data_IF_306885316437
#
_entry.id   IF_306885316437
#
_cell.length_a   1.000
_cell.length_b   1.000
_cell.length_c   1.000
_cell.angle_alpha   90.00
_cell.angle_beta   90.00
_cell.angle_gamma   90.00
#
_symmetry.space_group_name_H-M   'P 1'
#
loop_
_entity.id
_entity.type
_entity.pdbx_description
1 polymer ?
#
# COMPACT_ATOMS: atom_id res chain seq x y z
N UNK A 1 -18.93 12.62 11.36
CA UNK A 1 -18.03 11.28 11.08
C UNK A 1 -18.47 10.84 12.74
N UNK A 2 -18.83 9.43 13.07
CA UNK A 2 -18.46 9.23 14.37
C UNK A 2 -18.71 8.08 13.95
N UNK A 3 -18.49 6.92 13.19
CA UNK A 3 -18.67 5.50 13.13
C UNK A 3 -17.19 4.91 12.32
N UNK A 4 -15.79 5.44 13.14
CA UNK A 4 -14.54 4.76 12.75
C UNK A 4 -14.05 4.06 13.77
N UNK A 5 -14.20 4.59 15.18
CA UNK A 5 -13.17 4.01 16.13
C UNK A 5 -14.04 2.77 16.69
N UNK A 6 -15.21 2.94 17.00
CA UNK A 6 -16.07 1.75 16.96
C UNK A 6 -15.98 0.54 16.78
N UNK A 7 -15.26 0.81 15.13
CA UNK A 7 -15.79 -0.06 14.14
C UNK A 7 -14.15 -0.73 14.01
N UNK A 8 -12.79 0.47 14.10
CA UNK A 8 -11.44 -0.31 14.58
C UNK A 8 -11.26 -1.12 15.47
N UNK A 9 -11.53 -0.22 16.31
CA UNK A 9 -11.49 -1.33 18.05
C UNK A 9 -12.30 -2.53 18.15
N UNK A 10 -13.41 -3.04 17.15
CA UNK A 10 -13.97 -4.41 17.21
C UNK A 10 -13.43 -5.38 16.13
N UNK A 11 -13.25 -4.85 15.12
CA UNK A 11 -12.17 -4.92 14.27
C UNK A 11 -10.67 -5.97 14.78
N UNK A 12 -9.95 -4.86 15.32
CA UNK A 12 -8.73 -5.62 16.46
C UNK A 12 -8.92 -6.62 17.50
N UNK A 13 -10.10 -6.13 18.03
CA UNK A 13 -10.71 -7.03 19.21
C UNK A 13 -10.90 -8.22 18.63
N UNK A 14 -11.79 -8.67 17.36
CA UNK A 14 -11.65 -9.69 16.77
C UNK A 14 -10.90 -10.18 16.19
N UNK A 15 -9.92 -9.86 15.29
CA UNK A 15 -8.61 -10.49 15.03
C UNK A 15 -7.69 -10.62 16.21
N UNK A 16 -7.53 -9.79 17.28
CA UNK A 16 -6.70 -10.54 18.54
C UNK A 16 -7.39 -12.07 19.15
N UNK A 17 -8.54 -11.66 19.52
CA UNK A 17 -9.56 -12.98 20.33
C UNK A 17 -9.43 -13.99 19.09
N UNK A 18 -9.66 -14.14 17.91
CA UNK A 18 -9.10 -15.17 16.82
C UNK A 18 -7.46 -15.40 17.11
N UNK A 19 -6.31 -14.45 16.73
CA UNK A 19 -5.12 -14.83 16.70
C UNK A 19 -4.63 -15.72 18.00
N UNK A 20 -5.67 -15.62 19.39
CA UNK A 20 -5.08 -15.89 20.31
C UNK A 20 -5.32 -17.94 20.60
N UNK A 21 -7.22 -17.57 20.30
CA UNK A 21 -7.56 -18.86 20.21
C UNK A 21 -7.09 -20.14 18.65
N UNK A 22 -6.72 -19.26 18.18
CA UNK A 22 -6.14 -20.23 16.48
C UNK A 22 -4.03 -20.96 16.96
N UNK A 23 -3.88 -19.85 18.36
CA UNK A 23 -2.38 -20.03 18.52
C UNK A 23 -2.08 -20.96 19.40
N UNK A 24 -1.83 -22.30 19.25
CA UNK A 24 -1.78 -23.39 19.95
C UNK A 24 -0.36 -23.27 20.75
N UNK A 25 -0.26 -23.61 22.01
CA UNK A 25 0.39 -22.91 22.97
C UNK A 25 1.61 -24.04 22.99
N UNK A 26 2.00 -25.27 22.52
CA UNK A 26 2.50 -25.97 22.08
C UNK A 26 3.43 -26.26 20.47
N UNK A 27 4.12 -26.10 19.65
CA UNK A 27 4.65 -26.58 18.60
C UNK A 27 4.12 -28.22 18.16
N UNK A 28 3.70 -28.46 16.88
CA UNK A 28 3.73 -30.19 16.51
C UNK A 28 4.76 -30.17 16.26
N UNK A 29 5.01 -31.91 16.70
CA UNK A 29 6.44 -32.42 16.48
C UNK A 29 6.23 -32.40 14.96
N UNK A 30 7.01 -32.59 13.99
CA UNK A 30 7.47 -32.80 12.85
C UNK A 30 7.03 -34.08 12.51
N UNK A 31 7.49 -35.01 13.29
CA UNK A 31 7.52 -36.68 13.26
C UNK A 31 5.80 -37.20 13.73
N UNK A 32 4.95 -36.33 14.72
CA UNK A 32 3.66 -36.78 14.82
C UNK A 32 2.29 -36.15 13.76
N UNK A 33 2.51 -35.54 12.74
CA UNK A 33 2.08 -34.93 11.74
C UNK A 33 1.38 -36.16 10.90
N UNK A 34 0.01 -36.94 11.05
CA UNK A 34 -0.29 -37.42 10.17
C UNK A 34 -1.15 -37.35 9.16
N UNK A 35 -1.01 -35.64 9.13
CA UNK A 35 -1.82 -35.31 8.07
C UNK A 35 -1.31 -34.99 6.94
N UNK A 36 0.33 -35.41 6.73
CA UNK A 36 1.15 -34.89 5.91
C UNK A 36 1.24 -35.74 4.53
N UNK A 37 0.36 -37.04 4.06
CA UNK A 37 -0.24 -37.77 3.19
C UNK A 37 -1.55 -37.22 2.46
N UNK A 38 -1.97 -36.34 3.39
CA UNK A 38 -2.80 -35.92 3.02
C UNK A 38 -3.49 -34.72 1.94
N UNK A 39 -4.54 -34.68 0.95
CA UNK A 39 -4.42 -33.30 0.07
C UNK A 39 -4.51 -32.04 0.97
N UNK A 40 -3.81 -31.32 0.14
CA UNK A 40 -3.50 -29.89 1.05
C UNK A 40 -4.65 -29.13 1.25
N UNK A 41 -5.89 -29.25 0.96
CA UNK A 41 -7.20 -28.16 0.95
C UNK A 41 -7.94 -29.14 2.05
N UNK A 42 -7.64 -29.91 3.08
CA UNK A 42 -8.16 -30.58 3.64
C UNK A 42 -7.07 -30.06 5.40
N UNK A 43 -5.97 -29.44 4.96
CA UNK A 43 -5.49 -28.88 5.97
C UNK A 43 -5.90 -27.73 6.82
N UNK A 44 -6.88 -27.87 7.51
CA UNK A 44 -7.73 -26.78 8.51
C UNK A 44 -6.82 -25.70 8.92
N UNK A 45 -5.30 -26.19 9.37
CA UNK A 45 -4.70 -25.28 9.97
C UNK A 45 -4.15 -25.12 9.19
N UNK A 46 -3.92 -24.24 7.86
CA UNK A 46 -3.41 -23.17 6.41
C UNK A 46 -4.48 -22.50 6.02
N UNK A 47 -5.84 -22.82 6.77
CA UNK A 47 -6.86 -21.42 6.59
C UNK A 47 -7.08 -20.80 7.75
N UNK A 48 -5.93 -20.82 8.54
CA UNK A 48 -6.10 -20.21 9.82
C UNK A 48 -5.36 -18.83 10.07
N UNK A 49 -5.67 -17.64 9.88
CA UNK A 49 -5.03 -16.58 9.65
C UNK A 49 -4.01 -15.83 11.02
N UNK A 50 -2.71 -15.99 10.49
CA UNK A 50 -1.99 -15.34 11.82
C UNK A 50 -1.94 -13.74 11.58
N UNK A 51 -1.90 -13.18 12.61
CA UNK A 51 -1.77 -11.57 12.39
C UNK A 51 -0.15 -11.14 12.55
N UNK A 52 0.68 -10.96 11.72
CA UNK A 52 2.04 -10.79 12.28
C UNK A 52 2.14 -9.41 11.77
N UNK A 53 3.50 -9.41 12.26
CA UNK A 53 3.99 -8.01 12.32
C UNK A 53 4.05 -7.47 11.13
N UNK A 54 4.35 -8.07 9.85
CA UNK A 54 4.03 -8.00 8.18
C UNK A 54 2.54 -7.49 7.97
N UNK A 55 1.39 -8.33 8.84
CA UNK A 55 0.47 -7.96 8.27
C UNK A 55 0.13 -6.40 9.07
N UNK A 56 0.63 -6.32 9.95
CA UNK A 56 0.09 -5.14 10.31
C UNK A 56 1.18 -3.87 10.20
N UNK A 57 2.50 -4.45 9.79
CA UNK A 57 2.95 -3.41 9.46
C UNK A 57 2.08 -2.79 7.76
N UNK A 58 1.79 -3.81 7.45
CA UNK A 58 1.54 -3.35 5.80
C UNK A 58 -0.04 -2.67 5.82
N UNK A 59 -0.96 -3.06 7.43
CA UNK A 59 -1.87 -2.56 7.35
C UNK A 59 -1.90 -1.24 7.78
N UNK A 60 -0.40 -0.68 8.42
CA UNK A 60 -0.18 0.67 8.97
C UNK A 60 -0.28 1.28 7.55
N UNK A 61 0.95 1.05 6.31
CA UNK A 61 1.27 1.46 5.20
C UNK A 61 0.15 1.59 4.50
N UNK A 62 -1.37 0.97 4.33
CA UNK A 62 -2.03 0.92 3.09
C UNK A 62 -3.02 2.20 3.89
N UNK A 63 -2.79 2.10 5.33
CA UNK A 63 -3.71 3.43 5.89
C UNK A 63 -3.20 4.52 5.39
N UNK A 64 -1.37 4.42 5.90
CA UNK A 64 -1.22 5.68 5.92
C UNK A 64 -1.37 6.29 4.39
N UNK A 65 -0.91 5.81 3.54
CA UNK A 65 -1.10 5.65 1.86
C UNK A 65 -2.40 6.25 1.42
N UNK A 66 -2.97 5.68 2.05
CA UNK A 66 -5.17 5.74 1.95
C UNK A 66 -5.04 7.31 2.23
N UNK A 67 -4.89 7.58 3.46
CA UNK A 67 -4.93 9.05 4.25
C UNK A 67 -3.94 10.44 3.55
N UNK A 68 -2.58 9.81 2.98
CA UNK A 68 -2.18 10.49 2.28
C UNK A 68 -2.77 11.15 0.81
N UNK A 69 -3.05 9.93 0.18
CA UNK A 69 -4.06 10.09 -1.04
C UNK A 69 -5.36 11.31 -1.12
N UNK A 70 -6.34 10.46 0.02
CA UNK A 70 -7.44 11.57 0.68
C UNK A 70 -7.31 12.80 0.61
N UNK A 71 -6.00 13.30 1.39
CA UNK A 71 -5.62 14.53 1.64
C UNK A 71 -5.54 15.14 0.43
N UNK A 72 -4.75 14.85 -0.52
CA UNK A 72 -3.95 14.91 -2.15
C UNK A 72 -5.68 15.93 -2.63
N UNK A 73 -6.66 14.37 -2.74
CA UNK A 73 -7.96 14.21 -3.39
C UNK A 73 -8.30 15.93 -2.84
N UNK A 74 -8.34 16.26 -1.06
CA UNK A 74 -9.39 17.14 -0.95
C UNK A 74 -8.50 18.68 -1.37
N UNK A 75 -7.24 18.14 -1.05
CA UNK A 75 -6.19 19.93 -1.47
C UNK A 75 -6.45 19.81 -2.78
N UNK A 76 -6.45 19.13 -3.83
CA UNK A 76 -6.20 19.36 -5.55
C UNK A 76 -8.59 19.88 -5.52
N UNK A 77 -9.20 18.77 -4.78
CA UNK A 77 -10.69 19.31 -5.22
C UNK A 77 -10.72 18.96 -6.29
N UNK A 78 -11.46 19.55 -7.20
CA UNK A 78 -12.17 19.83 -8.35
C UNK A 78 -11.17 19.58 -9.84
N UNK A 79 -9.45 19.90 -9.46
CA UNK A 79 -8.52 19.70 -9.71
C UNK A 79 -7.94 18.36 -10.01
N UNK A 80 -8.68 17.31 -9.28
CA UNK A 80 -7.85 16.26 -9.44
C UNK A 80 -8.57 15.52 -10.56
N UNK A 81 -7.65 14.73 -11.40
CA UNK A 81 -8.83 14.13 -12.62
C UNK A 81 -7.24 12.64 -12.11
N UNK A 82 -7.75 11.06 -12.03
CA UNK A 82 -7.25 10.21 -12.95
C UNK A 82 -6.34 10.38 -13.99
N UNK A 83 -7.20 10.54 -14.65
CA UNK A 83 -5.91 10.86 -16.48
C UNK A 83 -5.22 12.21 -15.88
N UNK A 84 -3.93 12.23 -16.79
CA UNK A 84 -3.43 13.52 -17.33
C UNK A 84 -4.26 14.38 -17.68
N UNK A 85 -5.31 15.07 -17.43
CA UNK A 85 -6.32 16.24 -17.83
C UNK A 85 -5.94 17.51 -16.93
N UNK A 86 -5.34 18.04 -17.51
CA UNK A 86 -5.54 19.67 -16.73
C UNK A 86 -6.83 20.65 -17.50
N UNK A 87 -7.80 21.19 -16.34
CA UNK A 87 -8.91 21.36 -16.42
C UNK A 87 -8.50 23.04 -16.85
N UNK A 88 -9.48 23.71 -17.62
CA UNK A 88 -9.21 25.50 -17.75
C UNK A 88 -9.05 26.07 -16.97
N UNK A 89 -9.33 25.56 -15.35
CA UNK A 89 -8.81 26.48 -14.46
C UNK A 89 -7.88 26.07 -13.20
N UNK A 90 -7.14 25.06 -14.40
CA UNK A 90 -5.97 24.52 -12.94
C UNK A 90 -5.39 25.93 -12.71
N UNK A 91 -4.78 25.44 -11.16
CA UNK A 91 -4.12 26.51 -10.35
C UNK A 91 -2.76 25.51 -9.87
N UNK A 92 -1.51 25.75 -9.76
CA UNK A 92 -0.73 25.21 -8.91
C UNK A 92 -0.44 25.13 -7.45
N UNK A 93 -1.32 23.60 -6.99
CA UNK A 93 -1.06 23.77 -5.93
C UNK A 93 0.43 23.14 -5.02
N UNK A 94 0.59 23.68 -4.52
CA UNK A 94 2.48 23.94 -3.40
C UNK A 94 2.18 23.50 -2.04
N UNK A 95 0.71 23.97 -1.53
CA UNK A 95 0.55 23.81 -0.08
C UNK A 95 0.14 22.31 0.32
N UNK A 96 0.61 21.87 1.83
CA UNK A 96 0.45 20.36 2.30
C UNK A 96 1.07 19.70 2.36
N UNK A 97 1.32 18.69 1.46
CA UNK A 97 1.85 17.45 1.10
C UNK A 97 2.35 17.74 0.05
N UNK A 98 1.94 18.72 -0.91
CA UNK A 98 2.74 19.34 -2.00
C UNK A 98 3.79 20.28 -1.67
N UNK A 99 3.73 20.83 -0.29
CA UNK A 99 4.96 21.50 -0.02
C UNK A 99 6.43 20.67 0.21
N UNK A 100 6.47 19.28 0.38
CA UNK A 100 7.09 18.49 0.68
C UNK A 100 7.81 17.44 -0.26
N UNK A 101 6.90 17.23 -1.08
CA UNK A 101 6.92 16.37 -2.43
C UNK A 101 6.21 17.05 -3.67
N UNK A 102 6.79 16.62 -4.54
CA UNK A 102 5.80 17.46 -6.40
C UNK A 102 4.32 16.49 -6.65
N UNK A 103 4.90 15.28 -6.12
CA UNK A 103 3.69 14.26 -6.56
C UNK A 103 3.51 13.10 -4.81
N UNK A 104 2.77 14.08 -3.96
CA UNK A 104 1.99 12.99 -2.76
C UNK A 104 1.38 11.81 -2.90
N UNK A 105 0.51 12.37 -4.59
CA UNK A 105 -1.14 11.29 -4.66
C UNK A 105 -0.35 9.63 -4.96
N UNK A 106 1.10 9.82 -5.59
CA UNK A 106 1.91 8.70 -6.52
C UNK A 106 2.79 7.99 -5.32
N UNK A 107 2.90 9.01 -4.23
CA UNK A 107 3.64 8.21 -3.25
C UNK A 107 3.15 7.68 -1.85
N UNK A 108 1.17 7.81 -1.96
CA UNK A 108 0.97 7.41 -1.12
C UNK A 108 0.09 6.26 -2.32
N UNK A 109 0.57 5.97 -3.36
CA UNK A 109 -0.11 4.73 -4.29
C UNK A 109 1.00 3.41 -3.68
N UNK A 110 2.20 4.06 -4.08
CA UNK A 110 3.34 3.07 -3.39
C UNK A 110 3.13 2.86 -2.17
N UNK A 111 3.35 3.48 -1.26
CA UNK A 111 2.86 3.10 -0.01
C UNK A 111 1.57 1.64 0.26
N UNK A 112 0.06 2.25 -0.70
CA UNK A 112 -0.55 1.17 -0.38
C UNK A 112 -0.17 -0.15 -1.20
N UNK A 113 0.70 -0.16 -2.18
CA UNK A 113 1.13 -1.30 -2.60
C UNK A 113 2.26 -1.58 -2.20
N UNK A 114 3.26 -1.05 -1.58
CA UNK A 114 3.76 -2.07 -0.27
C UNK A 114 3.13 -2.68 0.72
N UNK A 115 2.00 -2.08 1.16
CA UNK A 115 1.42 -2.76 2.05
C UNK A 115 0.59 -3.90 2.02
N UNK A 116 -0.23 -3.86 0.47
CA UNK A 116 -1.09 -4.94 0.31
C UNK A 116 0.07 -5.79 0.02
N UNK A 117 1.49 -5.60 -0.44
CA UNK A 117 2.27 -7.03 -0.62
C UNK A 117 2.90 -7.80 0.88
N UNK A 118 2.94 -6.71 1.88
CA UNK A 118 2.99 -7.38 3.03
C UNK A 118 2.06 -7.61 3.74
N UNK A 119 0.51 -7.42 3.40
CA UNK A 119 -0.39 -7.97 4.38
C UNK A 119 -1.10 -9.14 3.78
N UNK A 120 -0.57 -9.61 2.13
CA UNK A 120 -1.11 -10.74 1.46
C UNK A 120 -0.16 -11.63 0.84
N UNK A 121 1.28 -11.52 0.86
CA UNK A 121 2.15 -12.17 0.37
C UNK A 121 2.99 -12.97 1.30
N UNK A 122 2.97 -12.59 2.26
CA UNK A 122 4.02 -12.70 3.46
C UNK A 122 3.41 -14.39 3.93
N UNK A 123 4.30 -14.97 4.85
CA UNK A 123 3.49 -15.78 5.64
C UNK A 123 2.84 -15.33 6.91
N UNK A 124 1.87 -16.73 6.96
CA UNK A 124 0.57 -16.17 7.90
C UNK A 124 -0.59 -15.45 6.75
N UNK A 125 -0.02 -14.49 5.43
CA UNK A 125 -1.77 -14.24 4.97
C UNK A 125 -2.21 -14.94 4.04
N UNK A 126 -3.38 -14.43 3.79
CA UNK A 126 -4.23 -14.96 3.07
C UNK A 126 -3.73 -15.97 2.00
N UNK A 127 -3.48 -14.92 0.86
CA UNK A 127 -3.28 -15.51 -0.26
C UNK A 127 -1.81 -16.70 -0.25
N UNK A 128 -1.05 -16.43 0.72
CA UNK A 128 0.24 -17.68 1.07
C UNK A 128 -0.26 -19.07 1.94
N UNK A 129 -1.44 -18.77 2.56
CA UNK A 129 -1.91 -19.92 3.61
C UNK A 129 -3.06 -20.91 3.14
N UNK A 130 -3.69 -19.94 2.32
CA UNK A 130 -4.49 -20.65 0.87
C UNK A 130 -3.61 -21.53 -0.35
N UNK A 131 -2.39 -21.50 -0.16
CA UNK A 131 -1.36 -22.44 -1.35
C UNK A 131 -1.99 -21.68 -2.26
N UNK A 132 -2.44 -20.56 -2.94
CA UNK A 132 -2.72 -19.88 -3.87
C UNK A 132 -1.39 -19.33 -4.79
N UNK A 133 0.12 -19.17 -4.54
CA UNK A 133 1.30 -18.51 -5.02
C UNK A 133 1.81 -20.26 -4.88
N UNK A 134 1.54 -21.33 -4.50
CA UNK A 134 2.40 -22.42 -3.95
C UNK A 134 3.21 -21.99 -2.92
N UNK A 135 3.90 -21.20 -2.87
CA UNK A 135 5.10 -21.26 -2.01
C UNK A 135 5.16 -19.79 -1.65
N UNK A 136 5.51 -19.27 -0.49
CA UNK A 136 5.42 -17.45 -0.34
C UNK A 136 6.81 -17.15 -1.31
N UNK A 137 7.54 -17.57 -1.37
CA UNK A 137 8.63 -17.00 -2.99
C UNK A 137 8.32 -16.40 -3.59
N UNK A 138 7.02 -17.73 -4.20
CA UNK A 138 6.97 -17.41 -6.12
C UNK A 138 5.50 -16.21 -5.30
N UNK A 139 5.21 -16.17 -4.18
CA UNK A 139 4.04 -14.99 -4.36
C UNK A 139 5.03 -13.44 -4.01
N UNK A 140 6.04 -13.36 -3.65
CA UNK A 140 7.15 -12.31 -3.28
C UNK A 140 7.91 -11.93 -4.70
N UNK A 141 7.95 -13.44 -5.37
CA UNK A 141 8.23 -12.83 -6.60
C UNK A 141 7.35 -12.34 -7.26
N UNK A 142 6.31 -12.32 -7.84
CA UNK A 142 5.20 -12.00 -8.76
C UNK A 142 5.14 -10.61 -8.20
N UNK A 143 4.54 -10.77 -6.33
CA UNK A 143 4.36 -9.55 -5.89
C UNK A 143 5.67 -8.05 -6.27
N UNK A 144 7.14 -8.36 -5.83
CA UNK A 144 7.80 -7.61 -6.38
C UNK A 144 8.21 -6.79 -7.88
N UNK A 145 7.93 -8.08 -8.89
CA UNK A 145 7.42 -7.64 -10.25
C UNK A 145 6.09 -6.50 -10.44
N UNK A 146 5.19 -6.74 -9.86
CA UNK A 146 4.28 -6.08 -9.84
C UNK A 146 4.29 -4.68 -9.37
N UNK A 147 5.11 -4.68 -7.77
CA UNK A 147 5.18 -3.34 -7.54
C UNK A 147 6.36 -2.80 -8.48
N UNK A 148 7.85 -3.01 -9.21
CA UNK A 148 8.45 -2.13 -9.70
C UNK A 148 7.63 -1.73 -11.04
N UNK A 149 6.91 -2.64 -11.61
CA UNK A 149 6.06 -1.77 -12.09
C UNK A 149 5.48 -1.07 -12.31
N UNK A 150 4.82 -0.63 -11.10
CA UNK A 150 4.23 0.03 -10.42
C UNK A 150 4.84 1.72 -10.18
N UNK A 151 6.20 1.53 -9.73
CA UNK A 151 6.90 1.92 -9.71
C UNK A 151 7.40 3.07 -10.53
N UNK A 152 8.04 1.84 -11.87
CA UNK A 152 8.30 2.41 -13.32
C UNK A 152 7.60 3.19 -13.91
N UNK A 153 5.87 2.91 -13.38
CA UNK A 153 4.12 3.66 -14.44
C UNK A 153 4.32 5.05 -13.41
N UNK A 154 4.73 4.89 -12.10
CA UNK A 154 4.57 5.95 -11.43
C UNK A 154 6.07 7.17 -11.54
N UNK A 155 6.91 7.08 -11.77
CA UNK A 155 7.97 7.87 -11.87
C UNK A 155 7.67 8.42 -13.81
N UNK A 156 7.37 7.20 -14.69
CA UNK A 156 6.60 8.18 -15.85
C UNK A 156 5.82 8.90 -15.82
N UNK A 157 4.59 9.10 -15.02
CA UNK A 157 3.70 9.74 -14.81
C UNK A 157 4.19 11.08 -14.03
N UNK A 158 4.37 10.63 -13.16
CA UNK A 158 5.33 12.07 -12.34
C UNK A 158 6.06 12.61 -13.53
N UNK A 159 7.08 12.63 -14.65
CA UNK A 159 7.91 13.22 -15.73
C UNK A 159 7.00 13.73 -15.97
N UNK A 160 5.24 12.95 -17.08
CA UNK A 160 4.55 13.97 -17.89
C UNK A 160 3.63 14.82 -17.10
N UNK A 161 3.55 14.33 -16.13
CA UNK A 161 2.59 15.54 -14.75
C UNK A 161 3.63 17.24 -15.44
N UNK A 162 5.18 16.65 -14.64
CA UNK A 162 6.01 17.84 -14.91
C UNK A 162 6.03 18.38 -15.97
N UNK A 163 6.30 18.06 -16.82
CA UNK A 163 6.51 18.08 -18.32
C UNK A 163 5.44 18.81 -18.93
N UNK A 164 4.10 18.84 -18.54
CA UNK A 164 3.12 19.61 -18.86
C UNK A 164 2.63 20.96 -17.95
N UNK A 165 2.86 20.79 -16.72
CA UNK A 165 2.75 21.47 -15.16
C UNK A 165 3.97 22.55 -15.75
N UNK A 166 4.95 22.37 -16.52
CA UNK A 166 6.36 22.88 -16.77
C UNK A 166 5.88 24.25 -17.93
N UNK A 167 5.32 23.46 -18.73
CA UNK A 167 4.41 23.87 -20.06
C UNK A 167 3.65 24.98 -19.58
N UNK A 168 2.53 24.69 -19.08
CA UNK A 168 1.49 25.88 -18.49
C UNK A 168 1.89 27.04 -17.33
N UNK A 169 2.60 26.89 -16.69
CA UNK A 169 3.18 27.72 -15.53
C UNK A 169 4.70 27.76 -15.44
N UNK A 170 5.20 28.25 -16.53
CA UNK A 170 6.94 27.95 -16.82
C UNK A 170 7.69 28.80 -15.28
N UNK A 171 7.14 29.78 -14.79
CA UNK A 171 7.66 30.61 -13.80
C UNK A 171 7.15 30.28 -12.39
N UNK A 172 5.91 29.66 -12.43
CA UNK A 172 5.51 29.17 -10.81
C UNK A 172 6.24 27.99 -10.96
N UNK A 173 5.75 27.19 -11.86
CA UNK A 173 6.45 25.95 -11.74
C UNK A 173 7.79 25.72 -12.01
N UNK A 174 8.98 26.92 -12.17
CA UNK A 174 9.98 26.60 -11.59
C UNK A 174 10.83 26.89 -10.53
N UNK A 175 10.00 28.04 -10.07
CA UNK A 175 10.33 28.63 -8.75
C UNK A 175 9.51 27.71 -7.62
N UNK A 176 8.63 26.86 -8.01
CA UNK A 176 7.86 25.50 -6.97
C UNK A 176 8.78 24.34 -6.81
N UNK A 177 9.52 24.27 -8.31
CA UNK A 177 10.48 22.88 -8.27
C UNK A 177 11.87 22.92 -7.86
N UNK A 178 12.20 24.05 -8.03
CA UNK A 178 13.21 24.82 -7.06
C UNK A 178 12.96 24.23 -5.43
N UNK A 179 12.18 24.78 -5.19
CA UNK A 179 12.24 24.70 -3.64
C UNK A 179 11.74 23.15 -3.17
N UNK A 180 10.87 22.32 -4.12
CA UNK A 180 10.33 21.26 -3.70
C UNK A 180 11.17 20.00 -4.85
N UNK A 181 12.24 19.89 -4.27
CA UNK A 181 13.21 19.29 -5.72
C UNK A 181 12.79 17.50 -5.74
N UNK A 182 12.36 16.92 -4.19
CA UNK A 182 12.21 15.65 -4.56
C UNK A 182 10.40 15.36 -5.02
N UNK A 183 10.59 13.96 -6.07
CA UNK A 183 9.13 13.75 -6.67
C UNK A 183 8.15 13.22 -5.94
N UNK A 184 8.73 12.04 -5.01
CA UNK A 184 7.22 10.89 -4.27
C UNK A 184 8.29 10.87 -2.81
N UNK A 185 9.49 10.64 -2.69
CA UNK A 185 9.92 10.44 -1.51
C UNK A 185 10.60 11.43 -1.01
N UNK A 186 10.93 11.90 0.09
CA UNK A 186 11.64 12.95 0.85
C UNK A 186 13.16 12.99 0.59
N UNK A 187 13.64 13.68 -0.20
CA UNK A 187 15.46 13.02 -0.04
C UNK A 187 16.12 12.52 -1.20
N UNK A 188 14.73 11.73 -1.95
CA UNK A 188 15.21 11.26 -3.38
C UNK A 188 14.94 11.83 -4.57
N UNK A 189 15.71 12.30 -5.75
CA UNK A 189 15.41 12.43 -6.63
C UNK A 189 14.21 12.04 -7.64
#
# INVERSE_FOLDING_TARGET
>A
MSMSLARAFLVVTQATAYQLASTPPNKTPAKARFDSGHPWYIRIAALVFRATPFNVLGALFITFGSMLRLFCFHKLGRLFTFDLTILPSHTLITTGPYAYVRHPAYAGSLFIHLGLILTNFTAGSWVTECGITGSTAIGLYFASIWFIWWFIVGVARCRSEDAELRKMFPKEWGNYASTVQSWMIPGLL
#
